data_IF_374645164487
#
_entry.id   IF_374645164487
#
_cell.length_a   1.000
_cell.length_b   1.000
_cell.length_c   1.000
_cell.angle_alpha   90.00
_cell.angle_beta   90.00
_cell.angle_gamma   90.00
#
_symmetry.space_group_name_H-M   'P 1'
#
loop_
_entity.id
_entity.type
_entity.pdbx_description
1 polymer ?
#
# COMPACT_ATOMS: atom_id res chain seq x y z
N UNK A 1 12.42 -9.39 -15.53
CA UNK A 1 12.97 -8.45 -15.01
C UNK A 1 12.34 -7.91 -13.52
N UNK A 2 12.88 -7.83 -12.30
CA UNK A 2 12.03 -7.35 -11.44
C UNK A 2 12.04 -5.85 -10.99
N UNK A 3 11.49 -5.22 -11.08
CA UNK A 3 10.60 -3.38 -11.82
C UNK A 3 11.37 -2.37 -11.11
N UNK A 4 12.05 -2.63 -9.81
CA UNK A 4 12.70 -2.00 -9.31
C UNK A 4 14.29 -2.17 -9.59
N UNK A 5 14.86 -3.42 -10.58
CA UNK A 5 15.93 -3.40 -10.94
C UNK A 5 16.56 -2.17 -12.33
N UNK A 6 15.60 -2.53 -13.19
CA UNK A 6 15.14 -1.06 -14.12
C UNK A 6 14.89 0.37 -12.81
N UNK A 7 14.61 0.88 -11.92
CA UNK A 7 14.39 2.02 -11.82
C UNK A 7 15.41 2.45 -10.95
N UNK A 8 16.35 1.50 -10.38
CA UNK A 8 17.88 2.06 -9.66
C UNK A 8 18.46 1.75 -10.31
N UNK A 9 18.37 1.52 -11.60
CA UNK A 9 19.90 1.94 -12.61
C UNK A 9 19.22 3.44 -13.40
N UNK A 10 18.43 3.79 -13.41
CA UNK A 10 17.82 5.12 -13.21
C UNK A 10 18.59 6.80 -13.17
N UNK A 11 19.19 6.25 -11.65
CA UNK A 11 19.44 7.56 -10.64
C UNK A 11 20.43 6.96 -9.92
N UNK A 12 21.08 7.47 -9.39
CA UNK A 12 22.46 7.60 -8.20
C UNK A 12 21.74 8.11 -6.87
N UNK A 13 20.97 8.68 -7.22
CA UNK A 13 19.65 9.43 -6.18
C UNK A 13 19.10 8.30 -5.09
N UNK A 14 18.92 9.11 -3.86
CA UNK A 14 18.33 7.58 -2.85
C UNK A 14 16.50 7.67 -3.42
N UNK A 15 16.37 6.82 -3.03
CA UNK A 15 14.88 6.22 -3.93
C UNK A 15 14.19 6.01 -2.83
N UNK A 16 12.73 6.58 -2.54
CA UNK A 16 11.71 6.54 -1.67
C UNK A 16 10.42 6.07 -2.21
N UNK A 17 9.71 5.40 -1.26
CA UNK A 17 8.04 5.25 -1.82
C UNK A 17 7.26 6.14 -1.00
N UNK A 18 7.10 7.40 -1.49
CA UNK A 18 6.44 8.06 -0.72
C UNK A 18 4.59 8.12 -0.73
N UNK A 19 4.25 7.56 -1.12
CA UNK A 19 2.46 6.79 -1.33
C UNK A 19 2.73 5.27 -1.50
N UNK A 20 2.21 4.03 -0.48
CA UNK A 20 1.16 3.37 -1.59
C UNK A 20 0.41 2.69 -0.43
N UNK A 21 -0.43 1.77 -1.32
CA UNK A 21 -1.52 0.92 -0.10
C UNK A 21 -1.74 -0.29 -0.98
N UNK A 22 -2.46 -1.20 -0.36
CA UNK A 22 -3.22 -2.06 -1.02
C UNK A 22 -4.79 -2.85 0.08
N UNK A 23 -5.38 -2.76 -1.26
CA UNK A 23 -7.03 -2.65 -0.45
C UNK A 23 -6.90 -3.66 -0.14
N UNK A 24 -7.61 -3.70 1.58
CA UNK A 24 -7.58 -5.29 1.92
C UNK A 24 -9.43 -5.98 2.31
N UNK A 25 -9.78 -5.25 0.70
CA UNK A 25 -11.53 -5.87 0.93
C UNK A 25 -11.19 -5.83 -0.64
N UNK A 26 -12.20 -6.69 -1.20
CA UNK A 26 -12.70 -6.62 -2.50
C UNK A 26 -13.42 -5.58 -2.93
N UNK A 27 -13.01 -5.31 -4.04
CA UNK A 27 -13.90 -3.71 -4.64
C UNK A 27 -14.70 -3.81 -6.02
N UNK A 28 -15.24 -3.52 -6.71
CA UNK A 28 -15.43 -2.92 -7.84
C UNK A 28 -15.49 -1.73 -8.37
N UNK A 29 -14.95 -1.08 -9.62
CA UNK A 29 -15.37 0.53 -10.30
C UNK A 29 -15.95 -0.25 -11.67
N UNK A 30 -16.18 0.45 -12.06
CA UNK A 30 -16.78 1.10 -13.45
C UNK A 30 -15.48 1.78 -14.51
N UNK A 31 -14.85 0.55 -15.42
CA UNK A 31 -13.46 0.96 -16.35
C UNK A 31 -13.73 1.83 -17.61
N UNK A 32 -15.24 2.17 -17.61
CA UNK A 32 -15.91 2.90 -18.48
C UNK A 32 -16.44 1.91 -19.55
N UNK A 33 -17.48 2.44 -20.61
CA UNK A 33 -18.44 1.65 -21.27
C UNK A 33 -18.93 0.28 -20.49
N UNK A 34 -19.55 0.44 -19.23
CA UNK A 34 -20.20 0.02 -18.71
C UNK A 34 -19.64 -1.28 -18.38
N UNK A 35 -18.17 -1.77 -18.60
CA UNK A 35 -17.53 -2.53 -18.09
C UNK A 35 -17.13 -2.96 -16.51
N UNK A 36 -17.72 -3.28 -15.95
CA UNK A 36 -17.62 -3.74 -14.55
C UNK A 36 -16.26 -4.50 -14.59
N UNK A 37 -15.10 -4.07 -13.95
CA UNK A 37 -13.97 -4.72 -13.05
C UNK A 37 -13.89 -4.77 -11.68
N UNK A 38 -14.01 -6.02 -11.24
CA UNK A 38 -13.84 -6.00 -9.84
C UNK A 38 -12.53 -6.65 -9.47
N UNK A 39 -11.84 -6.25 -8.40
CA UNK A 39 -10.88 -6.46 -7.76
C UNK A 39 -10.56 -7.09 -6.30
N UNK A 40 -10.68 -8.64 -6.77
CA UNK A 40 -10.44 -9.62 -5.24
C UNK A 40 -9.67 -9.17 -4.44
N UNK A 41 -9.43 -8.73 -3.23
CA UNK A 41 -8.77 -8.89 -2.44
C UNK A 41 -9.26 -9.04 -0.86
N UNK A 42 -7.98 -9.28 0.42
CA UNK A 42 -8.63 -9.48 1.45
C UNK A 42 -7.37 -9.15 2.10
N UNK A 43 -7.34 -8.94 3.53
CA UNK A 43 -6.31 -8.80 4.68
C UNK A 43 -5.28 -9.59 4.59
N UNK A 44 -5.42 -10.75 4.06
CA UNK A 44 -4.02 -11.36 3.85
C UNK A 44 -2.94 -11.01 2.77
N UNK A 45 -3.80 -10.88 1.53
CA UNK A 45 -2.98 -9.95 0.26
C UNK A 45 -2.31 -8.94 0.71
N UNK A 46 -3.58 -8.10 0.98
CA UNK A 46 -2.53 -6.93 1.78
C UNK A 46 -1.07 -6.90 2.84
N UNK A 47 -1.36 -8.43 3.57
CA UNK A 47 -0.41 -8.56 4.25
C UNK A 47 1.02 -8.84 3.70
N UNK A 48 0.27 -9.97 2.48
CA UNK A 48 1.62 -10.37 1.62
C UNK A 48 2.09 -9.25 0.25
N UNK A 49 1.37 -8.16 0.06
CA UNK A 49 1.52 -7.02 -0.30
C UNK A 49 2.71 -6.43 0.40
N UNK A 50 2.37 -6.00 1.78
CA UNK A 50 3.34 -4.87 2.58
C UNK A 50 4.69 -5.86 2.73
N UNK A 51 4.41 -7.11 2.48
CA UNK A 51 6.07 -7.94 3.27
C UNK A 51 6.73 -7.33 1.89
N UNK A 52 6.40 -7.85 0.90
CA UNK A 52 7.10 -8.23 -0.32
C UNK A 52 7.33 -6.53 -0.76
N UNK A 53 6.82 -5.31 -0.30
CA UNK A 53 7.04 -3.83 -0.15
C UNK A 53 8.18 -3.68 0.57
N UNK A 54 8.02 -3.92 2.32
CA UNK A 54 9.22 -3.89 2.92
C UNK A 54 10.59 -4.85 2.42
N UNK A 55 10.05 -6.13 2.14
CA UNK A 55 11.58 -6.33 1.61
C UNK A 55 12.07 -5.99 0.07
N UNK A 56 11.19 -5.54 -0.24
CA UNK A 56 11.97 -4.75 -1.72
C UNK A 56 12.68 -3.25 -1.37
N UNK A 57 12.12 -2.74 -0.44
CA UNK A 57 12.23 -1.16 0.11
C UNK A 57 13.96 -1.70 1.11
N UNK A 58 14.08 -3.07 1.60
CA UNK A 58 15.02 -3.05 1.94
C UNK A 58 16.27 -3.49 1.22
N UNK A 59 16.17 -4.72 0.21
CA UNK A 59 17.06 -5.28 -0.77
C UNK A 59 17.41 -3.45 -1.32
N UNK A 60 16.63 -2.86 -2.06
CA UNK A 60 17.16 -1.48 -2.87
C UNK A 60 17.48 -0.32 -1.56
N UNK A 61 17.71 -0.35 -0.47
CA UNK A 61 18.09 0.60 0.03
C UNK A 61 16.96 1.92 0.23
N UNK A 62 15.69 1.52 0.12
CA UNK A 62 14.82 3.00 0.12
C UNK A 62 15.00 3.47 1.20
N UNK A 63 15.21 5.01 1.04
CA UNK A 63 15.12 5.57 2.42
C UNK A 63 14.21 5.91 3.38
N UNK A 64 12.72 5.17 2.70
CA UNK A 64 11.32 5.20 3.49
C UNK A 64 10.46 5.01 2.94
N UNK A 65 9.39 4.28 3.13
CA UNK A 65 7.92 3.83 3.03
C UNK A 65 7.11 4.65 3.75
N UNK A 66 5.98 4.84 3.03
CA UNK A 66 4.90 5.95 3.37
C UNK A 66 3.25 4.98 2.40
N UNK A 67 2.55 4.24 3.83
CA UNK A 67 1.18 4.00 4.33
C UNK A 67 0.73 5.07 3.81
N UNK A 68 -0.07 4.99 2.89
CA UNK A 68 -0.84 6.44 2.30
C UNK A 68 -1.86 6.43 3.26
N UNK A 69 -2.62 5.41 4.08
CA UNK A 69 -3.72 6.06 4.81
C UNK A 69 -2.95 4.73 6.18
N UNK A 70 -3.49 5.51 7.36
CA UNK A 70 -3.00 4.27 8.89
C UNK A 70 -4.21 3.54 8.85
N UNK A 71 -5.63 4.43 8.70
CA UNK A 71 -6.93 3.51 8.83
C UNK A 71 -7.79 3.68 7.67
N UNK A 72 -8.79 2.91 7.27
CA UNK A 72 -9.93 2.76 6.42
C UNK A 72 -10.81 3.98 6.73
N UNK A 73 -10.84 4.63 5.80
CA UNK A 73 -12.11 6.03 5.93
C UNK A 73 -13.18 6.16 5.29
N UNK A 74 -13.75 4.80 5.47
CA UNK A 74 -14.94 4.61 5.57
C UNK A 74 -16.34 5.84 5.65
N UNK A 75 -16.01 6.01 6.58
CA UNK A 75 -17.10 7.30 7.25
C UNK A 75 -16.65 8.47 6.18
N UNK A 76 -15.59 8.97 6.07
CA UNK A 76 -15.30 10.06 4.74
C UNK A 76 -15.82 9.45 3.25
N UNK A 77 -15.49 8.13 3.37
CA UNK A 77 -16.37 7.96 1.69
C UNK A 77 -17.17 7.73 1.57
N UNK A 78 -18.05 7.59 2.46
CA UNK A 78 -19.87 7.76 2.32
C UNK A 78 -20.42 9.22 2.28
N UNK A 79 -19.59 10.00 2.58
CA UNK A 79 -19.80 11.93 2.37
C UNK A 79 -18.88 12.02 1.18
N UNK A 80 -17.98 11.86 0.71
CA UNK A 80 -17.30 12.26 -0.46
C UNK A 80 -17.07 11.44 -1.77
N UNK A 81 -17.39 10.20 -1.29
CA UNK A 81 -16.59 9.58 -2.60
C UNK A 81 -18.06 8.78 -3.27
N UNK A 82 -17.86 8.70 -4.90
CA UNK A 82 -18.52 8.12 -5.35
C UNK A 82 -18.24 6.85 -6.43
N UNK A 83 -19.48 5.94 -6.70
CA UNK A 83 -19.90 4.52 -7.29
C UNK A 83 -18.61 4.02 -8.30
N UNK A 84 -18.51 4.96 -9.18
CA UNK A 84 -17.18 5.20 -10.08
C UNK A 84 -16.16 5.63 -10.34
N UNK A 85 -16.07 5.98 -9.13
CA UNK A 85 -14.96 6.84 -8.64
C UNK A 85 -13.47 5.37 -8.42
N UNK A 86 -12.14 5.70 -9.16
CA UNK A 86 -11.32 4.84 -8.79
C UNK A 86 -10.74 5.22 -7.23
N UNK A 87 -10.86 6.44 -6.67
CA UNK A 87 -10.20 6.55 -5.30
C UNK A 87 -11.11 5.61 -4.31
N UNK A 88 -11.70 4.90 -5.00
CA UNK A 88 -12.31 3.62 -3.80
C UNK A 88 -11.15 2.67 -3.30
N UNK A 89 -10.31 2.49 -4.38
CA UNK A 89 -8.79 1.69 -4.58
C UNK A 89 -8.25 1.91 -2.85
N UNK A 90 -8.00 2.92 -2.69
CA UNK A 90 -7.45 3.48 -1.53
C UNK A 90 -8.21 3.69 0.22
N UNK A 91 -9.69 3.51 -0.41
CA UNK A 91 -10.28 3.45 1.30
C UNK A 91 -10.06 2.29 1.78
N UNK A 92 -9.68 1.07 1.84
CA UNK A 92 -9.74 0.07 2.33
C UNK A 92 -8.22 -0.43 2.76
N UNK A 93 -6.97 0.42 2.44
CA UNK A 93 -5.79 0.34 2.57
C UNK A 93 -5.26 0.47 3.96
N UNK A 94 -6.12 0.74 4.88
CA UNK A 94 -5.15 1.09 6.21
C UNK A 94 -4.92 -0.44 6.97
N UNK A 95 -4.24 0.09 7.40
CA UNK A 95 -3.24 -1.30 8.08
C UNK A 95 -4.21 -1.72 9.43
N UNK A 96 -5.38 -0.70 10.32
CA UNK A 96 -6.67 -0.37 10.84
C UNK A 96 -7.78 -0.43 9.88
N UNK A 97 -8.63 -1.33 10.11
CA UNK A 97 -10.39 -1.23 9.58
C UNK A 97 -11.13 -0.33 10.02
N UNK A 98 -12.30 0.09 9.69
CA UNK A 98 -12.74 1.50 9.61
C UNK A 98 -13.45 1.21 11.27
N UNK A 99 -13.49 0.08 12.36
CA UNK A 99 -13.48 0.26 13.41
C UNK A 99 -12.22 0.09 14.42
N UNK A 100 -11.20 0.28 13.86
CA UNK A 100 -10.01 0.72 14.36
C UNK A 100 -9.16 -0.73 14.99
N UNK A 101 -9.97 -2.20 14.23
CA UNK A 101 -9.21 -3.70 14.59
C UNK A 101 -8.15 -3.53 13.85
N UNK A 102 -7.35 -4.40 14.20
CA UNK A 102 -5.86 -4.65 13.54
C UNK A 102 -5.88 -5.16 12.70
N UNK A 103 -5.34 -4.85 11.17
CA UNK A 103 -5.04 -6.32 10.23
C UNK A 103 -3.80 -7.02 10.26
N UNK A 104 -3.36 -8.06 10.19
CA UNK A 104 -2.30 -8.65 10.15
C UNK A 104 -1.15 -8.09 9.04
N UNK A 105 -1.15 -7.18 8.68
CA UNK A 105 -0.09 -6.21 7.81
C UNK A 105 0.69 -4.97 8.82
N UNK A 106 -0.05 -4.97 9.89
CA UNK A 106 0.29 -4.22 10.81
C UNK A 106 1.43 -4.54 11.29
N UNK A 107 1.61 -5.75 11.81
CA UNK A 107 2.40 -6.51 12.60
C UNK A 107 3.75 -6.43 11.91
N UNK A 108 3.53 -6.91 10.11
CA UNK A 108 4.78 -6.45 9.59
C UNK A 108 5.54 -5.26 9.47
N UNK A 109 4.67 -4.51 9.59
CA UNK A 109 5.14 -2.95 9.63
C UNK A 109 5.62 -2.35 10.96
N UNK A 110 5.12 -3.20 12.01
CA UNK A 110 5.74 -3.00 13.36
C UNK A 110 6.87 -3.20 13.31
N UNK A 111 6.56 -5.05 12.86
CA UNK A 111 8.54 -5.24 12.44
C UNK A 111 9.63 -4.81 11.87
N UNK A 112 8.83 -3.65 10.69
CA UNK A 112 10.29 -3.17 10.00
C UNK A 112 10.35 -1.93 10.82
N UNK A 113 9.52 -1.09 11.29
CA UNK A 113 10.30 -0.24 12.22
C UNK A 113 10.90 -0.40 13.19
N UNK A 114 10.87 -1.48 13.95
CA UNK A 114 11.32 -1.95 15.03
C UNK A 114 13.24 -2.46 14.47
N UNK A 115 13.04 -2.26 12.85
CA UNK A 115 14.70 -3.04 12.59
C UNK A 115 15.82 -1.86 13.01
N UNK A 116 16.87 -1.98 13.29
CA UNK A 116 18.32 -0.48 13.97
C UNK A 116 17.95 0.55 12.68
N UNK A 117 18.24 1.53 12.22
CA UNK A 117 17.91 2.68 11.73
C UNK A 117 19.45 2.03 10.89
N UNK A 118 19.26 2.27 9.60
CA UNK A 118 20.43 2.18 8.69
C UNK A 118 20.52 3.56 8.33
N UNK A 119 22.15 4.21 8.05
CA UNK A 119 22.27 5.31 7.51
C UNK A 119 22.33 4.70 5.84
N UNK A 120 21.69 5.34 4.88
CA UNK A 120 21.84 4.96 3.60
C UNK A 120 22.87 5.09 2.95
N UNK A 121 23.48 3.78 2.05
CA UNK A 121 24.98 3.77 1.30
C UNK A 121 25.02 5.19 0.55
N UNK A 122 26.11 5.96 0.62
CA UNK A 122 26.50 7.16 0.22
C UNK A 122 26.98 7.24 -1.19
#
# INVERSE_FOLDING_TARGET
EAMFDQLVALTDKPIAITETGYPAQTFSIFAGNNVRVTLESDADKQARYIALLLAAAQEYDFVFVVNFVLRDYDALWQQIGAREDLTIAWRDTGLYDEEGAVRPALDLWRAALALPFRTPSS
#
